data_IF_731942036892
#
_entry.id   IF_731942036892
#
_cell.length_a   1.000
_cell.length_b   1.000
_cell.length_c   1.000
_cell.angle_alpha   90.00
_cell.angle_beta   90.00
_cell.angle_gamma   90.00
#
_symmetry.space_group_name_H-M   'P 1'
#
loop_
_entity.id
_entity.type
_entity.pdbx_description
1 polymer ?
#
# COMPACT_ATOMS: atom_id res chain seq x y z
N UNK A 1 -12.85 92.64 33.83
CA UNK A 1 -11.52 92.01 33.39
C UNK A 1 -11.62 90.19 34.01
N UNK A 2 -12.59 89.43 33.41
CA UNK A 2 -12.81 88.22 33.54
C UNK A 2 -12.46 87.46 32.42
N UNK A 3 -11.36 86.58 33.05
CA UNK A 3 -10.66 85.62 32.14
C UNK A 3 -11.55 84.11 32.16
N UNK A 4 -12.20 83.74 31.04
CA UNK A 4 -12.32 82.44 30.68
C UNK A 4 -11.50 81.42 30.92
N UNK A 5 -11.67 80.51 31.15
CA UNK A 5 -10.68 79.31 31.12
C UNK A 5 -11.31 77.83 30.46
N UNK A 6 -11.02 77.63 29.49
CA UNK A 6 -11.65 76.82 28.44
C UNK A 6 -11.10 74.90 29.09
N UNK A 7 -11.97 74.42 29.47
CA UNK A 7 -11.60 73.01 29.90
C UNK A 7 -11.69 71.82 28.64
N UNK A 8 -10.55 71.44 28.16
CA UNK A 8 -10.33 70.21 27.19
C UNK A 8 -10.77 69.32 27.75
N UNK A 9 -12.00 68.60 27.24
CA UNK A 9 -12.14 66.90 27.86
C UNK A 9 -10.88 66.56 26.57
N UNK A 10 -10.37 65.86 27.07
CA UNK A 10 -9.54 64.52 26.06
C UNK A 10 -10.45 63.03 26.26
N UNK A 11 -11.42 62.81 25.23
CA UNK A 11 -11.57 61.27 25.43
C UNK A 11 -10.66 60.50 24.79
N UNK A 12 -10.39 59.46 26.12
CA UNK A 12 -9.47 58.59 25.71
C UNK A 12 -10.15 56.86 25.14
N UNK A 13 -9.64 56.79 23.42
CA UNK A 13 -10.25 55.84 22.57
C UNK A 13 -9.39 54.63 23.08
N UNK A 14 -10.36 53.68 24.28
CA UNK A 14 -9.78 52.47 24.62
C UNK A 14 -10.03 51.19 23.04
N UNK A 15 -8.92 50.86 22.07
CA UNK A 15 -8.92 50.54 21.20
C UNK A 15 -8.72 48.76 21.89
N UNK A 16 -9.88 47.73 22.04
CA UNK A 16 -9.82 46.64 22.39
C UNK A 16 -9.38 45.38 21.20
N UNK A 17 -8.00 44.91 21.21
CA UNK A 17 -7.43 44.14 20.25
C UNK A 17 -8.06 43.06 20.90
N UNK A 18 -9.18 42.29 19.96
CA UNK A 18 -9.46 40.66 19.98
C UNK A 18 -8.93 39.82 19.46
N UNK A 19 -7.69 39.00 20.56
CA UNK A 19 -6.85 38.10 20.33
C UNK A 19 -8.10 36.69 19.42
N UNK A 20 -8.43 36.71 19.16
CA UNK A 20 -9.10 35.36 18.48
C UNK A 20 -7.98 34.54 18.52
N UNK A 21 -8.04 33.42 19.53
CA UNK A 21 -7.10 32.14 19.56
C UNK A 21 -8.14 31.05 18.80
N UNK A 22 -7.75 30.72 17.83
CA UNK A 22 -7.71 29.83 17.14
C UNK A 22 -7.74 28.04 17.40
N UNK A 23 -8.20 28.05 18.74
CA UNK A 23 -8.09 26.40 18.84
C UNK A 23 -7.98 25.44 17.88
N UNK A 24 -6.89 24.74 17.82
CA UNK A 24 -6.23 23.83 16.83
C UNK A 24 -6.23 22.80 17.53
N UNK A 25 -7.67 21.94 17.24
CA UNK A 25 -7.89 20.92 18.13
C UNK A 25 -7.13 19.74 17.22
N UNK A 26 -6.15 19.62 17.46
CA UNK A 26 -5.56 18.67 17.13
C UNK A 26 -6.29 17.26 17.25
N UNK A 27 -6.77 16.53 16.12
CA UNK A 27 -6.91 15.31 16.12
C UNK A 27 -6.53 14.44 16.77
N UNK A 28 -6.89 13.44 18.16
CA UNK A 28 -6.21 12.55 18.67
C UNK A 28 -5.71 11.77 17.71
N UNK A 29 -4.40 11.58 17.99
CA UNK A 29 -3.74 10.15 16.41
C UNK A 29 -4.64 8.91 17.28
N UNK A 30 -4.72 8.48 16.75
CA UNK A 30 -5.83 6.88 16.38
C UNK A 30 -4.52 6.33 16.87
N UNK A 31 -4.68 5.50 17.63
CA UNK A 31 -4.10 4.61 18.50
C UNK A 31 -4.30 3.11 17.77
N UNK A 32 -3.18 2.17 17.78
CA UNK A 32 -4.02 1.10 17.31
C UNK A 32 -2.89 0.26 17.90
N UNK A 33 -3.77 -1.33 18.62
CA UNK A 33 -2.86 -2.09 19.11
C UNK A 33 -3.11 -3.27 18.12
N UNK A 34 -1.54 -3.95 17.77
CA UNK A 34 -1.53 -4.84 16.53
C UNK A 34 -1.39 -6.60 17.74
N UNK A 35 -2.26 -7.72 17.00
CA UNK A 35 -2.16 -8.78 18.41
C UNK A 35 -2.16 -9.91 16.44
N UNK A 36 -0.66 -10.39 17.17
CA UNK A 36 -0.21 -11.65 16.00
C UNK A 36 -1.71 -12.68 16.60
N UNK A 37 -2.29 -13.87 15.53
CA UNK A 37 -3.28 -14.75 15.57
C UNK A 37 -2.21 -16.12 15.92
N UNK A 38 -1.00 -16.31 15.36
CA UNK A 38 -0.89 -17.32 14.97
C UNK A 38 0.81 -17.02 15.75
N UNK A 39 1.55 -18.46 15.95
CA UNK A 39 3.04 -18.15 15.88
C UNK A 39 3.90 -18.75 15.02
N UNK A 40 3.24 -18.40 13.87
CA UNK A 40 3.45 -18.92 12.09
C UNK A 40 3.35 -18.24 11.11
N UNK A 41 3.68 -18.17 9.74
CA UNK A 41 2.96 -17.34 8.73
C UNK A 41 1.62 -18.40 8.11
N UNK A 42 0.94 -17.77 7.37
CA UNK A 42 -0.41 -18.29 7.15
C UNK A 42 0.31 -19.43 5.88
N UNK A 43 1.05 -18.27 5.17
CA UNK A 43 1.62 -18.71 3.83
C UNK A 43 3.23 -18.66 3.87
N UNK A 44 3.54 -19.46 3.23
CA UNK A 44 5.05 -20.42 3.41
C UNK A 44 5.49 -20.94 1.95
N UNK A 45 6.79 -21.09 1.42
CA UNK A 45 7.45 -21.72 0.26
C UNK A 45 6.72 -23.03 0.51
N UNK A 46 6.64 -24.11 1.71
CA UNK A 46 6.44 -25.31 1.87
C UNK A 46 5.17 -25.35 1.19
N UNK A 47 4.49 -24.71 1.19
CA UNK A 47 2.35 -24.94 0.81
C UNK A 47 2.47 -25.43 -0.20
N UNK A 48 3.40 -25.11 -1.38
CA UNK A 48 3.46 -25.79 -2.95
C UNK A 48 4.64 -25.34 -3.57
N UNK A 49 4.93 -25.83 -4.07
CA UNK A 49 6.13 -26.12 -5.25
C UNK A 49 6.03 -24.89 -6.12
N UNK A 50 5.00 -24.32 -6.63
CA UNK A 50 4.51 -22.93 -7.73
C UNK A 50 4.95 -21.99 -6.84
N UNK A 51 4.55 -21.70 -5.87
CA UNK A 51 4.72 -20.27 -5.10
C UNK A 51 6.32 -19.57 -4.84
N UNK A 52 7.27 -20.82 -5.20
CA UNK A 52 8.56 -20.22 -4.74
C UNK A 52 8.81 -19.82 -3.24
N UNK A 53 10.46 -18.85 -3.18
CA UNK A 53 10.83 -18.55 -2.17
C UNK A 53 10.12 -17.40 -1.84
N UNK A 54 9.86 -16.39 -3.15
CA UNK A 54 9.60 -14.94 -2.59
C UNK A 54 8.25 -14.70 -2.76
N UNK A 55 7.72 -14.26 -1.49
CA UNK A 55 6.13 -14.09 -1.63
C UNK A 55 5.59 -12.65 -0.95
N UNK A 56 5.08 -11.67 -1.62
CA UNK A 56 5.13 -10.20 -1.01
C UNK A 56 3.88 -10.45 -1.59
N UNK A 57 3.31 -9.12 -1.33
CA UNK A 57 2.31 -8.13 -1.44
C UNK A 57 0.61 -8.65 -1.49
N UNK A 58 0.12 -9.17 -0.30
CA UNK A 58 -0.81 -9.97 -0.14
C UNK A 58 -2.16 -8.63 -0.30
N UNK A 59 -3.31 -9.46 -0.92
CA UNK A 59 -4.86 -8.64 -0.65
C UNK A 59 -5.35 -10.16 -0.20
N UNK A 60 -6.17 -9.70 0.40
CA UNK A 60 -7.43 -10.87 0.73
C UNK A 60 -8.71 -10.37 0.63
N UNK A 61 -9.74 -11.09 0.62
CA UNK A 61 -10.76 -10.79 -0.11
C UNK A 61 -11.41 -12.24 0.63
N UNK A 62 -13.01 -11.40 1.32
CA UNK A 62 -14.02 -12.19 1.86
C UNK A 62 -14.97 -12.58 0.26
N UNK A 63 -14.99 -14.04 -0.10
CA UNK A 63 -15.40 -14.20 -1.54
C UNK A 63 -17.10 -13.73 -1.25
N UNK A 64 -17.80 -13.13 -2.36
CA UNK A 64 -19.26 -12.90 -1.91
C UNK A 64 -19.74 -14.18 -2.60
N UNK A 65 -21.40 -14.10 -2.11
CA UNK A 65 -22.18 -15.60 -2.40
C UNK A 65 -22.78 -15.71 -3.50
N UNK A 66 -22.54 -14.24 -4.98
CA UNK A 66 -22.80 -14.28 -5.87
C UNK A 66 -21.91 -15.52 -6.79
N UNK A 67 -20.79 -15.62 -6.09
CA UNK A 67 -19.81 -16.89 -6.64
C UNK A 67 -20.13 -18.35 -6.43
N UNK A 68 -20.93 -18.96 -7.19
CA UNK A 68 -21.34 -19.79 -6.53
C UNK A 68 -20.03 -20.92 -6.49
N UNK A 69 -19.24 -21.23 -7.04
CA UNK A 69 -18.29 -22.24 -7.31
C UNK A 69 -16.83 -21.65 -6.96
N UNK A 70 -17.20 -21.13 -5.80
CA UNK A 70 -15.74 -20.71 -5.07
C UNK A 70 -14.65 -21.48 -4.23
N UNK A 71 -13.59 -21.36 -4.62
CA UNK A 71 -12.65 -22.67 -3.67
C UNK A 71 -13.13 -22.51 -2.65
N UNK A 72 -12.91 -21.69 -2.15
CA UNK A 72 -13.16 -21.61 -0.58
C UNK A 72 -13.98 -20.19 -0.07
N UNK A 73 -14.37 -19.95 1.67
CA UNK A 73 -14.79 -18.05 1.75
C UNK A 73 -13.66 -17.13 1.70
N UNK A 74 -12.56 -17.04 1.70
CA UNK A 74 -11.63 -16.29 1.51
C UNK A 74 -10.54 -16.54 0.43
N UNK A 75 -10.03 -15.60 -0.44
CA UNK A 75 -9.08 -15.48 -1.35
C UNK A 75 -7.87 -14.61 -0.94
N UNK A 76 -6.37 -14.99 -0.89
CA UNK A 76 -5.38 -14.38 -0.34
C UNK A 76 -4.92 -14.33 -2.02
N UNK A 77 -4.56 -13.09 -2.28
CA UNK A 77 -3.88 -13.11 -3.64
C UNK A 77 -2.37 -12.37 -3.13
N UNK A 78 -1.12 -12.77 -3.71
CA UNK A 78 0.19 -12.52 -3.55
C UNK A 78 1.10 -12.51 -5.01
N UNK A 79 2.35 -12.51 -4.67
CA UNK A 79 2.89 -12.49 -6.17
C UNK A 79 4.43 -12.47 -5.09
N UNK A 80 5.36 -12.92 -6.43
CA UNK A 80 6.55 -12.85 -6.48
C UNK A 80 7.38 -11.42 -6.74
N UNK A 81 8.18 -10.45 -6.35
CA UNK A 81 8.42 -9.56 -6.74
C UNK A 81 8.85 -9.61 -8.32
N UNK A 82 9.31 -10.06 -8.39
CA UNK A 82 9.86 -10.39 -10.39
C UNK A 82 8.73 -11.70 -10.69
N UNK A 83 7.76 -11.89 -10.29
CA UNK A 83 6.93 -12.89 -11.06
C UNK A 83 6.32 -12.92 -11.56
N UNK A 84 5.66 -13.90 -13.00
CA UNK A 84 4.94 -14.10 -13.94
C UNK A 84 3.46 -14.13 -13.87
N UNK A 85 3.14 -14.03 -12.72
CA UNK A 85 1.67 -14.47 -12.44
C UNK A 85 1.20 -13.90 -11.03
N UNK A 86 0.19 -13.44 -11.11
CA UNK A 86 -0.41 -13.33 -9.39
C UNK A 86 -0.88 -14.53 -8.73
N UNK A 87 -0.29 -14.82 -7.85
CA UNK A 87 -1.03 -16.35 -7.10
C UNK A 87 -1.69 -16.29 -6.32
N UNK A 88 -2.52 -17.13 -6.13
CA UNK A 88 -3.65 -17.20 -5.16
C UNK A 88 -3.87 -18.93 -4.28
N UNK A 89 -4.42 -18.18 -3.10
CA UNK A 89 -4.21 -19.08 -2.26
C UNK A 89 -6.10 -18.99 -1.44
N UNK A 90 -6.53 -19.83 -1.27
CA UNK A 90 -7.65 -19.87 -0.56
C UNK A 90 -8.37 -20.84 0.62
N UNK A 91 -9.18 -20.12 1.48
CA UNK A 91 -9.70 -21.05 2.99
C UNK A 91 -10.75 -20.40 3.07
N UNK A 92 -11.56 -21.34 4.07
CA UNK A 92 -13.05 -21.03 5.14
C UNK A 92 -12.75 -20.45 6.21
N UNK A 93 -11.12 -20.25 6.53
CA UNK A 93 -11.31 -19.67 8.04
C UNK A 93 -10.09 -18.63 7.59
N UNK A 94 -9.74 -17.67 7.93
CA UNK A 94 -8.34 -16.95 7.95
C UNK A 94 -7.43 -17.57 8.88
N UNK A 95 -7.07 -18.20 9.43
CA UNK A 95 -6.20 -18.67 9.77
C UNK A 95 -5.49 -19.71 9.20
N UNK A 96 -6.62 -20.11 8.40
CA UNK A 96 -5.95 -21.25 7.50
C UNK A 96 -7.05 -22.53 8.46
N UNK A 97 -5.93 -24.00 7.60
CA UNK A 97 -5.76 -24.11 6.40
C UNK A 97 -5.57 -23.58 4.98
N UNK A 98 -4.66 -22.70 4.69
CA UNK A 98 -4.62 -21.90 2.90
C UNK A 98 -4.22 -23.13 2.68
N UNK A 99 -5.23 -23.20 1.17
CA UNK A 99 -4.88 -23.98 0.27
C UNK A 99 -3.72 -23.39 -1.23
N UNK A 100 -3.25 -23.63 -1.68
CA UNK A 100 -2.85 -22.74 -2.88
C UNK A 100 -3.25 -23.42 -4.24
N UNK A 101 -3.59 -22.39 -5.14
CA UNK A 101 -4.69 -22.84 -6.13
C UNK A 101 -3.23 -22.33 -7.40
N UNK A 102 -2.87 -23.88 -7.79
CA UNK A 102 -1.50 -23.46 -8.48
C UNK A 102 -1.09 -22.54 -10.50
N UNK A 103 -2.42 -22.89 -10.69
CA UNK A 103 -2.45 -22.11 -11.78
C UNK A 103 -2.75 -20.04 -11.54
N UNK A 104 -2.90 -19.93 -10.47
CA UNK A 104 -2.97 -18.69 -9.81
C UNK A 104 -4.32 -17.91 -10.32
N UNK A 105 -4.26 -16.68 -10.44
CA UNK A 105 -5.38 -15.79 -11.46
C UNK A 105 -5.03 -15.26 -12.34
N UNK A 106 -4.07 -13.94 -12.42
CA UNK A 106 -4.00 -13.24 -13.58
C UNK A 106 -2.27 -13.85 -14.03
N UNK A 107 -2.13 -14.31 -15.41
CA UNK A 107 -1.18 -14.29 -16.14
C UNK A 107 -0.78 -12.91 -16.79
N UNK A 108 1.01 -13.00 -17.04
CA UNK A 108 1.46 -12.04 -17.25
C UNK A 108 1.11 -12.07 -18.99
N UNK A 109 0.81 -12.83 -19.74
CA UNK A 109 0.61 -13.00 -20.65
C UNK A 109 -1.01 -12.29 -21.28
N UNK A 110 -2.06 -12.08 -20.10
CA UNK A 110 -3.09 -11.60 -20.27
C UNK A 110 -3.14 -10.33 -19.39
N UNK A 111 -2.07 -9.87 -18.86
CA UNK A 111 -1.75 -8.50 -18.02
C UNK A 111 -1.70 -7.38 -18.80
N UNK A 112 -1.53 -7.11 -20.20
CA UNK A 112 -1.09 -6.07 -20.43
C UNK A 112 -0.14 -5.73 -20.88
N UNK A 113 0.77 -6.47 -20.08
CA UNK A 113 2.48 -5.79 -19.25
C UNK A 113 3.49 -6.73 -20.56
N UNK A 114 4.49 -6.04 -20.47
CA UNK A 114 5.64 -6.80 -21.57
C UNK A 114 5.93 -8.50 -20.61
N UNK A 115 5.91 -9.34 -21.90
CA UNK A 115 5.84 -10.95 -21.76
C UNK A 115 7.82 -10.84 -21.93
N UNK A 116 8.18 -10.37 -22.44
CA UNK A 116 9.44 -10.24 -22.75
C UNK A 116 10.37 -8.69 -22.94
N UNK A 117 11.67 -9.28 -21.85
CA UNK A 117 12.63 -8.28 -21.78
C UNK A 117 12.55 -6.95 -22.97
N UNK A 118 12.58 -5.84 -22.79
CA UNK A 118 12.82 -4.80 -23.51
C UNK A 118 14.07 -4.68 -24.14
N UNK A 119 14.31 -3.99 -25.37
CA UNK A 119 15.97 -4.04 -25.22
C UNK A 119 16.15 -3.10 -24.92
N UNK A 120 17.74 -2.73 -24.33
CA UNK A 120 18.38 -1.32 -23.68
C UNK A 120 19.85 -1.77 -24.32
N UNK A 121 20.71 -0.58 -24.42
CA UNK A 121 21.81 -0.66 -24.81
C UNK A 121 22.69 -0.31 -23.60
N UNK A 122 23.83 -0.62 -23.69
CA UNK A 122 24.91 -0.54 -22.23
C UNK A 122 25.01 1.08 -22.15
N UNK A 123 24.95 2.17 -22.93
CA UNK A 123 25.27 3.47 -22.68
C UNK A 123 23.94 3.62 -22.06
N UNK A 124 22.74 3.39 -22.33
CA UNK A 124 21.50 3.38 -21.56
C UNK A 124 21.57 2.98 -19.73
N UNK A 125 21.84 1.71 -19.79
CA UNK A 125 22.36 1.37 -18.45
C UNK A 125 23.21 2.37 -17.60
N UNK A 126 24.12 2.86 -18.29
CA UNK A 126 24.97 3.74 -17.71
C UNK A 126 24.54 4.81 -17.12
N UNK A 127 23.73 5.64 -18.25
CA UNK A 127 23.10 6.52 -17.99
C UNK A 127 22.05 6.35 -16.71
N UNK A 128 21.23 5.28 -16.93
CA UNK A 128 20.11 4.96 -15.43
C UNK A 128 21.07 4.80 -14.35
N UNK A 129 22.20 3.90 -14.11
CA UNK A 129 23.04 3.90 -12.91
C UNK A 129 23.46 5.58 -13.13
N UNK A 130 24.21 5.82 -13.45
CA UNK A 130 24.24 7.54 -13.37
C UNK A 130 23.80 8.78 -12.45
N UNK A 131 22.76 8.34 -13.10
CA UNK A 131 21.60 9.04 -12.73
C UNK A 131 20.91 8.51 -11.42
N UNK A 132 20.61 7.47 -10.76
CA UNK A 132 20.43 6.71 -9.83
C UNK A 132 21.26 7.43 -8.88
N UNK A 133 22.74 7.23 -9.03
CA UNK A 133 23.95 7.57 -7.98
C UNK A 133 23.33 9.04 -7.36
N UNK A 134 23.29 10.24 -8.69
CA UNK A 134 23.25 11.48 -8.46
C UNK A 134 21.77 11.49 -7.38
N UNK A 135 21.05 10.87 -7.71
CA UNK A 135 19.65 11.00 -6.82
C UNK A 135 19.79 10.74 -5.12
N UNK A 136 20.81 9.99 -5.15
CA UNK A 136 21.00 9.50 -3.09
C UNK A 136 20.12 8.32 -3.42
N UNK A 137 19.24 7.84 -4.29
CA UNK A 137 18.54 6.94 -3.92
C UNK A 137 19.09 5.45 -3.99
N UNK A 138 18.22 4.58 -2.62
CA UNK A 138 18.08 3.72 -1.60
C UNK A 138 19.13 2.46 -2.54
N UNK A 139 19.96 2.12 -2.25
CA UNK A 139 20.32 0.36 -2.75
C UNK A 139 19.28 -0.15 -3.32
N UNK A 140 19.78 -1.21 -4.01
CA UNK A 140 18.56 -2.00 -4.88
C UNK A 140 19.49 -3.32 -5.05
N UNK A 141 18.51 -4.37 -5.02
CA UNK A 141 19.23 -5.83 -4.40
C UNK A 141 19.58 -6.70 -6.23
N UNK A 142 19.05 -5.67 -7.02
CA UNK A 142 19.38 -6.42 -8.67
C UNK A 142 19.92 -4.89 -9.44
N UNK A 143 20.84 -5.28 -10.13
CA UNK A 143 21.95 -4.73 -11.05
C UNK A 143 20.80 -3.64 -11.86
N UNK A 144 21.13 -2.69 -12.69
CA UNK A 144 20.52 -1.73 -13.28
C UNK A 144 19.74 -2.19 -14.12
N UNK A 145 20.59 -2.88 -15.37
CA UNK A 145 19.63 -3.93 -16.31
C UNK A 145 18.49 -4.38 -15.88
N UNK A 146 18.35 -5.43 -15.01
CA UNK A 146 17.73 -6.43 -14.24
C UNK A 146 16.86 -5.74 -14.09
N UNK A 147 16.54 -4.47 -13.34
CA UNK A 147 15.87 -3.94 -12.34
C UNK A 147 15.08 -2.68 -13.84
N UNK A 148 15.73 -2.39 -14.59
CA UNK A 148 15.02 -1.76 -16.13
C UNK A 148 14.05 -2.73 -16.91
N UNK A 149 14.58 -4.11 -16.88
CA UNK A 149 13.85 -4.68 -18.01
C UNK A 149 13.36 -6.14 -17.71
N UNK A 150 13.47 -6.70 -16.47
CA UNK A 150 13.12 -7.77 -15.89
C UNK A 150 11.33 -8.01 -15.99
N UNK A 151 10.47 -8.54 -17.19
CA UNK A 151 8.90 -8.63 -16.95
C UNK A 151 8.17 -8.85 -15.74
N UNK A 152 7.31 -8.45 -14.95
CA UNK A 152 6.82 -8.83 -14.14
C UNK A 152 5.03 -8.26 -14.28
N UNK A 153 4.51 -8.87 -13.05
CA UNK A 153 3.50 -8.51 -12.49
C UNK A 153 3.10 -8.81 -11.02
N UNK A 154 3.18 -7.35 -10.08
CA UNK A 154 2.95 -7.85 -8.66
C UNK A 154 2.02 -7.00 -7.74
N UNK A 155 1.75 -7.56 -6.27
CA UNK A 155 1.50 -6.38 -5.40
C UNK A 155 0.03 -6.39 -5.92
N UNK A 156 -0.91 -7.36 -6.22
CA UNK A 156 -2.10 -7.19 -6.01
C UNK A 156 -2.93 -6.27 -5.47
N UNK A 157 -4.31 -5.35 -5.35
CA UNK A 157 -5.06 -5.05 -4.74
C UNK A 157 -6.53 -4.94 -5.06
N UNK A 158 -6.98 -6.49 -4.08
CA UNK A 158 -8.31 -6.64 -4.70
C UNK A 158 -9.58 -6.38 -4.09
N UNK A 159 -10.53 -5.98 -5.03
CA UNK A 159 -11.97 -5.27 -4.03
C UNK A 159 -13.29 -6.06 -4.27
N UNK A 160 -14.59 -6.15 -4.06
CA UNK A 160 -15.53 -6.27 -4.70
C UNK A 160 -16.11 -5.21 -4.58
N UNK A 161 -16.91 -5.51 -5.93
CA UNK A 161 -17.99 -4.75 -6.49
C UNK A 161 -19.23 -5.25 -6.52
N UNK A 162 -19.86 -5.15 -5.57
CA UNK A 162 -21.16 -5.97 -5.25
C UNK A 162 -22.31 -5.12 -6.15
N UNK A 163 -22.22 -3.84 -6.63
CA UNK A 163 -23.12 -3.01 -7.33
C UNK A 163 -23.35 -3.53 -9.06
N UNK A 164 -22.30 -4.05 -9.37
CA UNK A 164 -21.95 -5.00 -10.34
C UNK A 164 -21.55 -6.44 -10.50
N UNK A 165 -21.65 -6.86 -9.73
CA UNK A 165 -21.35 -8.31 -9.29
C UNK A 165 -19.95 -8.60 -9.77
N UNK A 166 -18.45 -8.08 -9.71
CA UNK A 166 -17.50 -8.11 -9.82
C UNK A 166 -16.34 -8.10 -8.79
N UNK A 167 -15.29 -8.55 -9.47
CA UNK A 167 -14.27 -8.87 -8.56
C UNK A 167 -13.17 -7.76 -9.62
N UNK A 168 -12.44 -6.97 -8.47
CA UNK A 168 -11.60 -5.77 -9.22
C UNK A 168 -10.55 -6.00 -8.54
N UNK A 169 -9.37 -6.25 -9.21
CA UNK A 169 -7.90 -6.46 -8.91
C UNK A 169 -6.63 -5.06 -9.70
N UNK A 170 -6.48 -4.22 -8.77
CA UNK A 170 -5.07 -3.15 -9.13
C UNK A 170 -3.86 -3.99 -9.25
N UNK A 171 -3.08 -3.92 -9.79
CA UNK A 171 -1.71 -4.49 -9.93
C UNK A 171 -0.62 -3.57 -10.62
N UNK A 172 0.65 -3.89 -10.56
CA UNK A 172 1.53 -3.51 -11.47
C UNK A 172 2.45 -4.03 -12.13
N UNK A 173 3.28 -3.64 -13.16
CA UNK A 173 4.10 -4.44 -13.57
C UNK A 173 4.46 -3.42 -14.78
N UNK A 174 6.17 -4.57 -15.68
CA UNK A 174 6.71 -3.34 -16.24
C UNK A 174 6.37 -3.09 -17.76
N UNK A 175 6.33 -1.87 -17.80
CA UNK A 175 5.29 -1.58 -19.55
C UNK A 175 6.44 -0.79 -20.57
N UNK A 176 7.73 -0.70 -20.02
CA UNK A 176 9.07 -0.55 -20.60
C UNK A 176 10.56 -0.59 -19.87
N UNK A 177 11.46 0.11 -20.52
CA UNK A 177 12.81 -0.15 -20.12
C UNK A 177 12.38 0.95 -18.48
N UNK A 178 13.10 0.52 -17.64
CA UNK A 178 12.56 1.67 -16.23
C UNK A 178 11.08 1.79 -15.73
N UNK A 179 10.46 1.65 -16.30
CA UNK A 179 9.19 1.85 -16.76
C UNK A 179 8.02 0.65 -16.19
N UNK A 180 8.02 1.32 -14.56
CA UNK A 180 6.57 0.30 -13.77
C UNK A 180 5.27 1.55 -13.75
N UNK A 181 3.73 0.61 -14.32
CA UNK A 181 2.85 1.54 -13.98
C UNK A 181 1.57 1.02 -13.37
N UNK A 182 0.50 1.41 -12.87
CA UNK A 182 -0.28 0.02 -12.46
C UNK A 182 -1.53 0.09 -13.42
N UNK A 183 -2.46 -0.73 -13.80
CA UNK A 183 -3.44 -1.37 -14.63
C UNK A 183 -4.46 -2.22 -13.67
N UNK A 184 -5.64 -2.13 -14.26
CA UNK A 184 -6.76 -2.65 -13.48
C UNK A 184 -7.76 -4.04 -14.31
N UNK A 185 -7.74 -4.96 -13.35
CA UNK A 185 -8.24 -6.21 -13.97
C UNK A 185 -9.17 -6.57 -13.31
N UNK A 186 -10.42 -7.57 -13.87
CA UNK A 186 -11.56 -7.69 -13.60
C UNK A 186 -11.89 -8.87 -13.62
N UNK A 187 -12.64 -9.85 -12.91
CA UNK A 187 -13.27 -11.29 -12.94
C UNK A 187 -14.53 -11.43 -12.25
N UNK A 188 -15.55 -12.44 -12.77
CA UNK A 188 -16.64 -12.73 -12.29
C UNK A 188 -16.73 -14.11 -11.15
N UNK A 189 -15.48 -14.55 -11.61
CA UNK A 189 -15.27 -15.63 -10.11
C UNK A 189 -13.89 -15.20 -9.37
N UNK A 190 -13.43 -14.30 -9.32
CA UNK A 190 -11.74 -14.21 -8.43
C UNK A 190 -10.87 -14.91 -9.31
N UNK A 191 -11.17 -16.12 -10.08
CA UNK A 191 -9.98 -16.57 -10.68
C UNK A 191 -9.09 -16.25 -12.28
N UNK A 192 -10.53 -15.71 -12.92
CA UNK A 192 -9.83 -15.99 -14.05
C UNK A 192 -9.89 -14.25 -14.22
N UNK A 193 -8.97 -13.32 -14.62
CA UNK A 193 -9.49 -11.80 -14.81
C UNK A 193 -8.63 -11.18 -15.99
N UNK A 194 -9.63 -10.48 -16.31
CA UNK A 194 -9.18 -9.66 -17.92
C UNK A 194 -8.64 -8.55 -17.65
N UNK A 195 -7.44 -8.01 -17.84
CA UNK A 195 -6.61 -7.14 -17.74
C UNK A 195 -6.89 -6.17 -18.71
N UNK A 196 -7.47 -4.58 -18.28
CA UNK A 196 -7.45 -3.64 -19.23
C UNK A 196 -5.99 -2.83 -19.66
N UNK A 197 -6.02 -2.23 -20.91
CA UNK A 197 -4.64 -1.89 -21.13
C UNK A 197 -4.14 -0.30 -20.94
N UNK A 198 -5.04 0.11 -20.11
CA UNK A 198 -5.19 1.79 -19.33
C UNK A 198 -4.10 1.63 -18.41
N UNK A 199 -2.97 2.92 -18.42
CA UNK A 199 -2.47 2.63 -17.20
C UNK A 199 -3.04 3.68 -16.15
N UNK A 200 -3.04 3.12 -14.95
CA UNK A 200 -3.73 4.09 -14.00
C UNK A 200 -3.20 4.48 -13.34
N UNK A 201 -1.46 4.56 -13.04
CA UNK A 201 -1.12 5.50 -12.18
C UNK A 201 0.79 4.68 -11.74
N UNK A 202 1.28 5.50 -11.05
CA UNK A 202 2.47 4.73 -10.00
C UNK A 202 2.40 3.29 -9.84
N UNK A 203 3.45 2.72 -9.28
CA UNK A 203 3.45 1.23 -8.72
C UNK A 203 2.65 0.90 -7.52
N UNK A 204 2.01 -0.14 -7.23
CA UNK A 204 2.07 -0.18 -5.49
C UNK A 204 0.35 0.19 -5.42
N UNK A 205 -0.36 0.14 -6.56
CA UNK A 205 -1.46 0.67 -6.17
C UNK A 205 -2.47 0.03 -5.25
N UNK A 206 -2.82 1.17 -4.12
CA UNK A 206 -3.75 0.84 -2.93
C UNK A 206 -5.49 1.45 -3.13
N UNK A 207 -6.33 1.35 -3.00
CA UNK A 207 -7.56 1.64 -3.57
C UNK A 207 -8.52 1.84 -2.05
N UNK A 208 -9.32 3.28 -2.33
CA UNK A 208 -10.62 2.86 -1.39
C UNK A 208 -11.21 4.19 -1.63
N UNK A 209 -12.56 4.17 -1.34
CA UNK A 209 -14.30 5.00 -1.93
C UNK A 209 -14.01 5.95 -1.08
N UNK A 210 -14.46 7.56 -1.24
CA UNK A 210 -14.55 8.26 -0.58
C UNK A 210 -15.14 9.68 -1.28
N UNK A 211 -16.49 10.45 -0.68
CA UNK A 211 -17.35 11.38 -1.48
C UNK A 211 -17.66 10.75 -2.84
N UNK A 212 -17.96 9.60 -2.95
CA UNK A 212 -18.30 9.35 -4.25
C UNK A 212 -16.93 8.91 -5.88
N UNK A 213 -16.05 9.50 -5.08
CA UNK A 213 -14.82 8.87 -5.40
C UNK A 213 -13.82 7.59 -5.27
N UNK A 214 -13.56 6.83 -6.07
CA UNK A 214 -12.46 6.19 -6.22
C UNK A 214 -11.19 6.77 -6.02
N UNK A 215 -10.63 6.55 -4.91
CA UNK A 215 -9.07 7.22 -4.34
C UNK A 215 -8.20 6.40 -4.76
N UNK A 216 -6.72 6.55 -4.96
CA UNK A 216 -5.69 5.48 -5.20
C UNK A 216 -4.37 5.98 -4.47
N UNK A 217 -4.09 5.14 -3.67
CA UNK A 217 -2.83 5.41 -2.90
C UNK A 217 -1.50 4.66 -3.82
N UNK A 218 -0.65 5.29 -4.47
CA UNK A 218 0.24 4.77 -5.08
C UNK A 218 1.83 4.95 -4.40
N UNK A 219 2.69 4.13 -4.66
CA UNK A 219 4.35 4.45 -3.53
C UNK A 219 5.21 5.53 -5.14
N UNK A 220 5.72 6.66 -4.49
CA UNK A 220 6.02 6.71 -2.88
C UNK A 220 4.43 8.21 -2.10
N UNK A 221 3.54 7.81 -1.71
CA UNK A 221 2.67 8.43 -1.40
C UNK A 221 1.79 9.39 -2.19
N UNK A 222 1.89 8.78 -3.89
CA UNK A 222 1.19 9.65 -4.84
C UNK A 222 -0.43 9.11 -4.78
N UNK A 223 -1.16 10.04 -4.43
CA UNK A 223 -2.26 10.13 -4.68
C UNK A 223 -3.32 10.07 -5.81
N UNK A 224 -4.66 9.25 -6.28
CA UNK A 224 -4.97 9.52 -7.39
C UNK A 224 -6.41 9.60 -7.49
N UNK A 225 -7.64 10.13 -8.04
CA UNK A 225 -8.63 9.39 -7.64
C UNK A 225 -9.26 9.57 -9.15
N UNK A 226 -10.70 8.97 -9.23
CA UNK A 226 -11.61 8.92 -10.27
C UNK A 226 -12.82 9.02 -10.05
N UNK A 227 -13.80 8.72 -10.78
CA UNK A 227 -15.54 8.68 -10.56
C UNK A 227 -15.75 7.24 -11.43
N UNK A 228 -14.62 6.51 -11.47
CA UNK A 228 -14.42 5.58 -12.41
C UNK A 228 -13.50 4.25 -11.74
N UNK A 229 -14.25 3.67 -11.00
CA UNK A 229 -13.24 2.21 -10.51
C UNK A 229 -11.95 1.78 -11.69
N UNK A 230 -12.32 1.78 -12.79
CA UNK A 230 -12.08 1.23 -13.98
C UNK A 230 -10.64 1.77 -15.11
N UNK A 231 -10.07 3.48 -14.37
CA UNK A 231 -9.75 3.90 -15.46
C UNK A 231 -10.12 5.62 -15.01
N UNK A 232 -9.15 6.50 -15.45
CA UNK A 232 -9.65 8.15 -15.95
C UNK A 232 -9.05 8.42 -14.40
N UNK A 233 -8.08 8.11 -13.57
CA UNK A 233 -7.33 8.56 -12.75
C UNK A 233 -6.42 10.07 -12.85
N UNK A 234 -7.12 11.02 -12.65
CA UNK A 234 -6.36 12.38 -12.31
C UNK A 234 -5.06 12.15 -10.83
N UNK A 235 -4.02 12.73 -11.38
CA UNK A 235 -3.14 12.68 -10.38
C UNK A 235 -3.38 13.83 -9.52
N UNK A 236 -3.07 13.38 -8.11
CA UNK A 236 -3.39 14.69 -7.16
C UNK A 236 -1.86 15.24 -6.16
N UNK A 237 -2.33 15.04 -4.47
CA UNK A 237 -1.03 15.35 -3.84
C UNK A 237 -0.04 14.35 -3.58
N UNK A 238 1.63 14.50 -3.75
CA UNK A 238 1.99 13.13 -2.81
C UNK A 238 2.46 13.81 -1.42
N UNK A 239 1.89 12.86 -0.76
CA UNK A 239 1.93 12.91 1.08
C UNK A 239 3.52 11.78 0.98
N UNK A 240 3.84 11.54 2.11
CA UNK A 240 4.61 10.70 2.69
C UNK A 240 6.67 11.69 1.87
N UNK A 241 7.57 10.96 2.06
CA UNK A 241 8.54 10.95 2.19
C UNK A 241 8.98 10.16 0.94
N UNK A 242 10.40 10.37 0.25
CA UNK A 242 10.82 9.47 -1.08
C UNK A 242 10.61 7.64 -0.61
N UNK A 243 11.37 7.75 0.50
CA UNK A 243 11.38 6.16 0.94
C UNK A 243 10.12 5.32 1.31
N UNK A 244 9.38 5.95 1.40
CA UNK A 244 8.17 5.56 1.38
C UNK A 244 7.56 4.54 1.05
N UNK A 245 6.71 3.18 0.72
CA UNK A 245 7.14 2.08 0.20
C UNK A 245 5.60 1.11 0.42
N UNK A 246 5.64 0.12 0.20
CA UNK A 246 4.15 -0.30 0.64
C UNK A 246 3.03 -0.07 1.47
N UNK A 247 2.11 -0.42 0.99
CA UNK A 247 0.62 0.92 2.31
C UNK A 247 -0.68 -0.15 2.04
N UNK A 248 -1.06 -0.24 2.86
CA UNK A 248 -2.58 -0.44 3.08
C UNK A 248 -3.37 0.43 3.67
N UNK A 249 -4.95 0.72 3.30
CA UNK A 249 -5.71 1.58 3.47
C UNK A 249 -6.97 0.97 4.53
N UNK A 250 -6.77 1.55 5.45
CA UNK A 250 -8.09 1.63 6.29
C UNK A 250 -9.31 2.57 6.21
N UNK A 251 -10.28 3.29 5.60
CA UNK A 251 -10.68 4.31 5.94
C UNK A 251 -12.23 4.01 7.24
N UNK A 252 -12.09 5.39 8.36
CA UNK A 252 -13.19 5.32 9.32
C UNK A 252 -13.54 6.78 9.52
N UNK A 253 -14.83 6.79 8.80
CA UNK A 253 -15.65 7.93 8.04
C UNK A 253 -14.68 8.60 7.40
N UNK A 254 -14.18 9.63 7.82
CA UNK A 254 -13.12 10.95 7.70
C UNK A 254 -11.53 10.64 7.88
N UNK A 255 -11.65 9.55 8.28
CA UNK A 255 -9.83 9.37 8.66
C UNK A 255 -9.48 8.35 8.02
N UNK A 256 -8.38 8.45 7.01
CA UNK A 256 -8.07 7.46 6.52
C UNK A 256 -6.47 6.70 7.41
N UNK A 257 -6.64 5.53 7.53
CA UNK A 257 -5.68 4.79 8.44
C UNK A 257 -4.80 4.46 7.42
N UNK A 258 -3.33 4.59 7.03
CA UNK A 258 -2.05 4.51 6.38
C UNK A 258 -1.13 3.49 7.07
N UNK A 259 -1.70 2.02 6.68
CA UNK A 259 0.04 1.46 7.58
C UNK A 259 0.58 1.06 6.24
N UNK A 260 2.02 1.75 6.43
CA UNK A 260 3.11 1.63 5.59
C UNK A 260 4.49 1.31 6.10
N UNK A 261 5.14 1.04 4.86
CA UNK A 261 6.75 0.73 5.32
C UNK A 261 7.80 1.82 4.62
N UNK A 262 9.00 1.53 4.99
CA UNK A 262 9.83 2.65 4.61
C UNK A 262 11.69 2.07 4.58
N UNK A 263 11.96 2.31 2.80
CA UNK A 263 13.23 1.83 2.74
C UNK A 263 14.31 2.28 3.67
N UNK A 264 15.39 1.59 3.95
CA UNK A 264 16.15 1.91 4.94
C UNK A 264 16.02 2.00 6.84
N UNK A 265 15.11 2.14 6.53
CA UNK A 265 14.65 1.82 8.02
C UNK A 265 15.57 0.54 8.28
N UNK A 266 15.32 0.39 9.90
CA UNK A 266 16.52 -0.76 10.69
C UNK A 266 15.68 -1.15 12.25
N UNK A 267 14.91 -2.31 11.89
CA UNK A 267 14.60 -3.04 10.81
C UNK A 267 13.29 -2.43 10.30
N UNK A 268 13.37 -3.04 8.68
CA UNK A 268 11.82 -2.38 8.24
C UNK A 268 10.42 -2.79 9.08
N UNK A 269 9.79 -2.39 9.10
CA UNK A 269 8.74 -2.37 10.04
C UNK A 269 7.09 -1.20 9.92
N UNK A 270 5.83 -1.92 10.17
CA UNK A 270 4.93 -1.46 10.04
C UNK A 270 4.40 -0.35 10.67
N UNK A 271 4.01 1.08 10.08
CA UNK A 271 3.58 2.35 10.53
C UNK A 271 2.65 2.74 10.37
N UNK A 272 1.84 3.26 11.46
CA UNK A 272 0.44 3.97 10.93
C UNK A 272 0.76 5.46 11.12
N UNK A 273 0.30 6.06 9.86
CA UNK A 273 -0.40 7.55 9.72
C UNK A 273 -1.44 7.90 9.00
N UNK A 274 -2.17 8.92 9.53
CA UNK A 274 -3.36 9.14 9.53
C UNK A 274 -4.10 10.25 8.25
N UNK A 275 -4.76 10.81 7.39
CA UNK A 275 -5.17 11.54 6.70
C UNK A 275 -6.32 11.84 7.27
N UNK A 276 -7.21 13.21 7.55
CA UNK A 276 -8.34 13.47 7.74
C UNK A 276 -8.82 13.85 6.23
N UNK A 277 -9.81 13.20 5.93
CA UNK A 277 -10.05 13.16 4.20
C UNK A 277 -11.29 14.41 4.15
N UNK A 278 -11.55 15.21 5.51
CA UNK A 278 -12.98 16.17 4.86
C UNK A 278 -11.68 17.73 4.31
N UNK A 279 -12.36 18.36 3.76
CA UNK A 279 -12.25 19.10 2.50
C UNK A 279 -11.57 18.87 1.15
N UNK A 280 -10.50 19.87 0.93
CA UNK A 280 -10.35 19.44 -0.18
C UNK A 280 -8.94 18.55 -0.43
N UNK A 281 -9.25 17.18 -1.22
CA UNK A 281 -8.53 16.49 -1.66
C UNK A 281 -6.72 17.42 -1.75
N UNK A 282 -6.77 18.26 -3.04
CA UNK A 282 -5.21 18.65 -2.96
C UNK A 282 -4.59 19.09 -1.52
N UNK A 283 -5.39 19.57 -0.44
CA UNK A 283 -4.88 20.31 0.58
C UNK A 283 -4.90 18.82 1.84
N UNK A 284 -4.54 17.36 1.52
CA UNK A 284 -4.68 16.27 2.41
C UNK A 284 -3.38 16.55 3.20
N UNK A 285 -3.28 15.92 4.12
CA UNK A 285 -1.72 15.70 4.74
C UNK A 285 -1.68 14.47 5.46
N UNK A 286 -0.67 14.12 5.87
CA UNK A 286 -0.60 12.74 6.56
C UNK A 286 0.39 13.34 7.71
N UNK A 287 -0.38 12.61 8.70
CA UNK A 287 0.57 12.58 10.61
C UNK A 287 1.74 11.83 10.45
N UNK A 288 2.55 12.22 10.96
CA UNK A 288 3.80 11.64 11.25
C UNK A 288 3.90 10.15 11.21
N UNK A 289 4.43 9.17 11.22
CA UNK A 289 4.45 7.79 11.03
C UNK A 289 4.58 7.28 12.23
N UNK A 290 3.95 6.15 13.41
CA UNK A 290 3.87 5.82 14.16
C UNK A 290 4.12 4.56 13.93
N UNK A 291 5.15 3.53 14.62
CA UNK A 291 5.69 2.33 14.77
C UNK A 291 4.45 1.22 15.12
N UNK A 292 3.71 0.65 14.26
CA UNK A 292 2.94 -0.33 15.22
C UNK A 292 2.96 -2.18 14.92
N UNK A 293 4.45 -2.11 14.14
CA UNK A 293 4.76 -3.22 14.10
C UNK A 293 5.68 -3.47 13.75
N UNK A 294 6.95 -4.73 14.28
CA UNK A 294 8.09 -4.72 13.64
C UNK A 294 8.33 -6.68 13.83
N UNK A 295 9.68 -6.99 13.48
CA UNK A 295 9.93 -7.99 13.83
C UNK A 295 9.95 -8.15 15.35
N UNK A 296 9.61 -9.70 15.91
CA UNK A 296 10.07 -9.73 17.25
C UNK A 296 9.76 -11.45 17.01
N UNK A 297 9.76 -12.58 16.26
CA UNK A 297 9.55 -13.39 16.17
C UNK A 297 10.69 -13.92 15.26
N UNK A 298 11.07 -15.42 15.77
CA UNK A 298 11.89 -16.11 14.78
C UNK A 298 11.81 -16.10 12.88
N UNK A 299 10.39 -16.62 12.96
CA UNK A 299 9.72 -16.58 11.60
C UNK A 299 9.27 -15.14 10.80
N UNK A 300 9.67 -14.01 11.92
CA UNK A 300 9.51 -12.73 10.86
C UNK A 300 11.02 -12.50 10.53
N UNK A 301 11.80 -12.84 10.78
CA UNK A 301 13.39 -12.62 10.78
C UNK A 301 14.36 -11.67 12.37
N UNK A 302 13.56 -11.62 13.19
CA UNK A 302 14.16 -10.60 14.20
C UNK A 302 15.62 -11.24 14.82
N UNK A 303 15.83 -12.66 14.38
CA UNK A 303 16.82 -13.10 15.00
C UNK A 303 18.08 -13.14 13.74
N UNK A 304 18.01 -12.40 12.72
CA UNK A 304 18.67 -12.39 11.23
C UNK A 304 19.42 -10.86 11.85
N UNK A 305 20.31 -10.67 11.10
CA UNK A 305 21.20 -9.45 11.45
C UNK A 305 20.47 -7.63 11.02
N UNK A 306 20.62 -6.78 12.25
CA UNK A 306 20.17 -5.48 11.72
C UNK A 306 20.78 -4.53 11.26
N UNK A 307 20.26 -4.40 9.92
CA UNK A 307 20.38 -3.34 8.77
C UNK A 307 19.60 -2.67 7.91
N UNK A 308 20.10 -1.65 7.14
CA UNK A 308 19.41 -1.15 6.58
C UNK A 308 18.56 -1.88 5.22
N UNK A 309 17.23 -1.65 5.50
CA UNK A 309 16.29 -2.57 4.37
C UNK A 309 16.93 -1.79 3.08
N UNK A 310 16.71 -2.63 1.68
CA UNK A 310 16.91 -2.03 -0.03
C UNK A 310 15.86 -2.28 -0.63
N UNK A 311 16.15 -0.99 -1.54
CA UNK A 311 14.78 -1.17 -2.29
C UNK A 311 14.59 -2.15 -3.28
N UNK A 312 13.31 -2.92 -3.85
CA UNK A 312 13.23 -3.87 -4.83
C UNK A 312 13.56 -5.55 -3.56
N UNK A 313 13.37 -6.42 -4.31
CA UNK A 313 12.98 -7.69 -3.75
C UNK A 313 14.07 -7.71 -2.16
N UNK A 314 13.43 -8.54 -1.34
CA UNK A 314 14.21 -8.94 -0.28
C UNK A 314 14.45 -10.78 -0.48
N UNK A 315 15.80 -11.54 -0.53
CA UNK A 315 15.82 -12.83 -0.36
C UNK A 315 16.15 -12.83 0.46
N UNK A 316 15.68 -14.23 0.64
CA UNK A 316 16.60 -14.93 2.10
C UNK A 316 16.05 -14.43 3.34
N UNK A 317 16.28 -15.37 4.51
CA UNK A 317 15.93 -14.62 6.03
C UNK A 317 16.53 -13.16 6.18
N UNK A 318 15.68 -12.28 6.36
CA UNK A 318 16.03 -11.09 6.92
C UNK A 318 15.18 -10.21 7.50
N UNK A 319 15.92 -9.36 8.46
CA UNK A 319 14.93 -8.78 9.99
C UNK A 319 14.50 -7.23 8.95
N UNK A 320 13.09 -7.77 8.56
CA UNK A 320 11.95 -6.98 8.09
C UNK A 320 10.73 -7.79 7.64
N UNK A 321 9.44 -6.28 8.31
CA UNK A 321 7.99 -6.67 7.69
C UNK A 321 7.98 -5.64 6.61
N UNK A 322 7.04 -6.49 5.64
CA UNK A 322 6.57 -5.66 4.37
C UNK A 322 5.35 -5.80 3.99
N UNK A 323 5.10 -5.16 2.77
CA UNK A 323 3.59 -5.46 1.81
C UNK A 323 2.29 -5.64 2.85
N UNK A 324 2.02 -4.52 3.94
CA UNK A 324 0.75 -4.62 4.88
C UNK A 324 -0.03 -4.37 3.59
N UNK A 325 -1.51 -5.22 4.05
CA UNK A 325 -2.86 -5.56 3.59
C UNK A 325 -3.49 -5.67 4.79
N UNK A 326 -4.80 -5.17 4.53
CA UNK A 326 -6.21 -4.92 5.44
C UNK A 326 -6.98 -5.53 4.98
N UNK A 327 -8.29 -6.66 5.37
CA UNK A 327 -9.41 -7.05 5.47
C UNK A 327 -10.27 -6.72 6.75
N UNK A 328 -11.23 -5.96 6.55
CA UNK A 328 -12.20 -6.16 7.01
C UNK A 328 -13.36 -7.11 7.08
N UNK A 329 -13.44 -7.76 8.08
CA UNK A 329 -14.28 -8.95 8.30
C UNK A 329 -15.38 -9.26 9.34
N UNK A 330 -16.25 -9.40 9.74
CA UNK A 330 -17.39 -9.51 10.73
C UNK A 330 -16.76 -8.46 12.17
N UNK A 331 -16.75 -7.08 11.72
CA UNK A 331 -16.58 -6.24 12.35
C UNK A 331 -15.04 -6.44 13.07
N UNK A 332 -14.40 -6.82 12.53
CA UNK A 332 -13.04 -7.13 12.63
C UNK A 332 -11.92 -6.78 11.83
N UNK A 333 -10.43 -6.44 12.09
CA UNK A 333 -9.78 -5.59 11.32
C UNK A 333 -8.34 -6.68 11.20
N UNK A 334 -8.27 -7.20 10.39
CA UNK A 334 -6.90 -8.05 10.29
C UNK A 334 -6.07 -7.29 9.66
N UNK A 335 -4.78 -7.41 9.66
CA UNK A 335 -3.53 -6.90 9.24
C UNK A 335 -2.60 -7.95 8.63
N UNK A 336 -2.91 -8.67 7.12
CA UNK A 336 -1.64 -9.60 6.30
C UNK A 336 -0.11 -8.45 6.30
N UNK A 337 0.94 -9.16 6.27
CA UNK A 337 1.56 -8.62 5.77
C UNK A 337 3.66 -9.58 5.95
N UNK A 338 3.73 -9.42 5.20
CA UNK A 338 5.13 -10.43 4.20
C UNK A 338 6.27 -10.18 5.71
N UNK A 339 6.81 -11.39 5.87
CA UNK A 339 7.78 -11.67 7.26
C UNK A 339 9.11 -12.15 6.16
N UNK A 340 9.85 -11.76 7.64
CA UNK A 340 11.46 -12.41 7.14
C UNK A 340 11.76 -11.80 5.80
N UNK A 341 11.44 -10.00 5.67
CA UNK A 341 11.81 -9.77 3.85
C UNK A 341 10.22 -10.45 3.08
N UNK A 342 10.59 -10.96 2.41
CA UNK A 342 9.91 -11.38 1.14
C UNK A 342 9.53 -13.43 1.07
N UNK A 343 9.36 -13.84 2.36
CA UNK A 343 9.90 -14.92 2.70
C UNK A 343 8.67 -15.98 3.02
N UNK A 344 7.12 -14.88 3.32
CA UNK A 344 5.95 -15.56 3.52
C UNK A 344 5.04 -14.47 4.07
N UNK A 345 3.56 -14.82 4.73
CA UNK A 345 2.47 -14.17 5.02
C UNK A 345 1.97 -14.46 5.87
N UNK A 346 2.05 -13.50 7.24
CA UNK A 346 1.42 -13.49 8.53
C UNK A 346 0.11 -12.83 8.71
N UNK A 347 -0.53 -13.37 9.89
CA UNK A 347 -1.97 -12.47 9.89
C UNK A 347 -2.04 -12.15 11.31
N UNK A 348 -2.44 -10.91 11.80
CA UNK A 348 -2.58 -9.89 12.89
C UNK A 348 -3.81 -9.71 12.69
N UNK A 349 -4.40 -9.35 14.06
CA UNK A 349 -5.67 -8.58 14.06
C UNK A 349 -5.37 -6.94 15.01
N UNK A 350 -5.85 -5.74 14.29
CA UNK A 350 -5.83 -4.36 14.13
C UNK A 350 -6.91 -4.53 15.68
N UNK A 351 -6.46 -3.79 16.56
CA UNK A 351 -7.64 -3.37 17.46
C UNK A 351 -7.37 -1.71 17.63
N UNK A 352 -8.61 -1.18 17.03
CA UNK A 352 -8.37 0.63 16.98
C UNK A 352 -9.05 1.04 18.52
N UNK A 353 -8.42 1.63 19.03
CA UNK A 353 -8.68 2.53 20.22
C UNK A 353 -9.53 3.52 20.01
N UNK A 354 -10.61 3.84 20.29
CA UNK A 354 -11.06 5.32 20.10
C UNK A 354 -11.80 6.04 20.94
#
# INVERSE_FOLDING_TARGET
MTERGTIVCGAALAAFVLVSVVSVVGAAAQSVRIERLLDRPVITPELHPSIGVNIQGPSVVRMPDWVEDRLGRYYLYFADHKGRYIRLAYADDLLGPWKIHPPGSLQIAESQFLTDPPAISDEEVARLTAARSRSGAAVMSHDVRTEATTPHIASPDVHIDEANRRIVMYFHGLDGVSRQVSRVATSTNGIDFSARPERLGRTYMRVFSYGGYTYAMSMPGQFYRSRSPLGNFEEGPRLFNASMRHSALLRRGNTLLVFWTQVGDVPEHVKLSTIDLSGDWLGWSETPGVEVLRPERVWEGADATLEPSVRSTAYGHVNQLRDPAILEDDGRVFLFYAVAGESGIAIAEVHLEG
#
